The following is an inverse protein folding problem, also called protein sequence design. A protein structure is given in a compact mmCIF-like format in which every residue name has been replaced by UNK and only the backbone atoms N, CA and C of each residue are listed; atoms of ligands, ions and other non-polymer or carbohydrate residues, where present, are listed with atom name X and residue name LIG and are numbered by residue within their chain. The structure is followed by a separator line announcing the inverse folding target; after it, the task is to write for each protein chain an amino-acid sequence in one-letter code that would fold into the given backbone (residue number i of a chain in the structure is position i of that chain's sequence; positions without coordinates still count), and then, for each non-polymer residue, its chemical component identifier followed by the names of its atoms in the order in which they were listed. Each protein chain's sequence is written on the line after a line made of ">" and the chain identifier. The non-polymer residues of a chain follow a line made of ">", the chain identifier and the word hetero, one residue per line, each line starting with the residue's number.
data_IF_871331554061
#
_entry.id   IF_871331554061
#
_cell.length_a   1.000
_cell.length_b   1.000
_cell.length_c   1.000
_cell.angle_alpha   90.00
_cell.angle_beta   90.00
_cell.angle_gamma   90.00
#
_symmetry.space_group_name_H-M   'P 1'
#
loop_
_entity.id
_entity.type
_entity.pdbx_description
1 polymer ?
#
# COMPACT_ATOMS: atom_id res chain seq x y z
N UNK A 1 -8.54 33.69 -42.16
CA UNK A 1 -8.22 33.66 -40.54
C UNK A 1 -9.07 32.35 -40.13
N UNK A 2 -9.63 31.93 -40.33
CA UNK A 2 -10.80 30.67 -39.98
C UNK A 2 -9.67 28.87 -40.41
N UNK A 3 -9.11 29.31 -41.88
CA UNK A 3 -8.91 28.15 -41.86
C UNK A 3 -7.79 27.82 -40.97
N UNK A 4 -6.51 28.69 -41.08
CA UNK A 4 -5.61 28.55 -39.90
C UNK A 4 -5.84 28.44 -38.43
N UNK A 5 -6.81 28.34 -37.92
CA UNK A 5 -7.46 28.03 -36.38
C UNK A 5 -7.72 26.23 -36.83
N UNK A 6 -8.17 25.93 -37.71
CA UNK A 6 -8.90 24.85 -37.84
C UNK A 6 -8.00 23.60 -38.41
N UNK A 7 -6.69 23.99 -39.48
CA UNK A 7 -5.61 23.40 -39.09
C UNK A 7 -4.75 23.48 -38.44
N UNK A 8 -4.68 24.54 -37.25
CA UNK A 8 -3.75 24.31 -36.27
C UNK A 8 -4.01 23.34 -34.65
N UNK A 9 -5.41 23.19 -34.67
CA UNK A 9 -6.44 22.29 -33.99
C UNK A 9 -6.27 20.97 -34.47
N UNK A 10 -6.24 20.95 -36.04
CA UNK A 10 -5.99 19.12 -36.44
C UNK A 10 -4.68 18.89 -36.16
N UNK A 11 -3.94 20.10 -36.29
CA UNK A 11 -2.37 19.24 -35.70
C UNK A 11 -2.06 19.15 -34.35
N UNK A 12 -2.75 19.73 -34.14
CA UNK A 12 -2.85 19.85 -32.01
C UNK A 12 -3.71 18.44 -31.80
N UNK A 13 -4.89 18.18 -32.30
CA UNK A 13 -5.41 16.86 -32.27
C UNK A 13 -4.60 15.79 -32.88
N UNK A 14 -4.14 15.70 -33.90
CA UNK A 14 -3.40 14.90 -34.53
C UNK A 14 -2.13 14.95 -33.59
N UNK A 15 -1.31 15.48 -32.77
CA UNK A 15 -0.46 15.42 -31.95
C UNK A 15 -0.93 15.08 -30.65
N UNK A 16 -1.89 15.07 -30.51
CA UNK A 16 -2.78 14.33 -29.14
C UNK A 16 -2.82 13.11 -29.24
N UNK A 17 -3.04 12.89 -30.56
CA UNK A 17 -3.41 11.33 -31.11
C UNK A 17 -2.20 10.70 -31.58
N UNK A 18 -1.19 10.99 -31.53
CA UNK A 18 0.01 10.52 -31.67
C UNK A 18 1.29 10.81 -30.66
N UNK A 19 0.34 11.75 -29.34
CA UNK A 19 1.51 12.19 -28.12
C UNK A 19 2.47 10.98 -27.74
N UNK A 20 1.80 9.87 -27.57
CA UNK A 20 2.55 8.72 -26.80
C UNK A 20 3.65 7.95 -28.03
N UNK A 21 4.76 7.84 -27.72
CA UNK A 21 5.58 6.82 -28.56
C UNK A 21 5.16 4.98 -28.43
N UNK A 22 5.03 4.38 -28.72
CA UNK A 22 4.99 2.74 -29.09
C UNK A 22 5.90 2.62 -27.38
N UNK A 23 7.21 3.25 -27.26
CA UNK A 23 7.99 2.97 -25.78
C UNK A 23 7.43 3.23 -24.88
N UNK A 24 6.71 4.45 -24.61
CA UNK A 24 6.26 5.36 -23.90
C UNK A 24 4.86 3.96 -23.23
N UNK A 25 4.36 3.88 -24.35
CA UNK A 25 3.02 2.73 -23.90
C UNK A 25 3.47 1.85 -23.49
N UNK A 26 4.38 0.60 -23.55
CA UNK A 26 5.23 -0.19 -22.76
C UNK A 26 5.79 0.09 -21.80
N UNK A 27 6.31 1.21 -21.39
CA UNK A 27 6.55 1.75 -20.06
C UNK A 27 6.15 1.70 -19.51
N UNK A 28 4.79 2.34 -19.78
CA UNK A 28 3.57 2.86 -18.81
C UNK A 28 2.97 1.84 -18.67
N UNK A 29 2.44 0.74 -19.36
CA UNK A 29 2.11 -0.44 -19.12
C UNK A 29 3.01 -1.39 -18.00
N UNK A 30 4.45 -1.24 -17.78
CA UNK A 30 5.23 -2.31 -17.11
C UNK A 30 5.31 -1.23 -15.61
N UNK A 31 4.97 -0.10 -15.83
CA UNK A 31 5.07 0.64 -14.67
C UNK A 31 3.45 0.62 -13.81
N UNK A 32 2.51 0.04 -14.71
CA UNK A 32 1.04 0.05 -14.29
C UNK A 32 1.22 -1.25 -13.20
N UNK A 33 1.87 -2.28 -14.44
CA UNK A 33 1.90 -3.61 -13.57
C UNK A 33 2.38 -4.09 -12.49
N UNK A 34 3.58 -3.51 -12.02
CA UNK A 34 4.45 -3.30 -11.44
C UNK A 34 4.05 -2.52 -10.10
N UNK A 35 3.23 -1.20 -10.17
CA UNK A 35 2.31 -0.57 -9.39
C UNK A 35 1.36 -1.56 -8.63
N UNK A 36 0.68 -2.00 -9.17
CA UNK A 36 -0.37 -3.01 -9.01
C UNK A 36 0.22 -4.79 -8.31
N UNK A 37 1.68 -4.79 -8.70
CA UNK A 37 2.10 -6.36 -8.10
C UNK A 37 2.91 -5.69 -6.66
N UNK A 38 3.37 -4.17 -6.31
CA UNK A 38 3.87 -3.71 -4.96
C UNK A 38 2.72 -3.70 -3.94
N UNK A 39 1.50 -3.14 -4.90
CA UNK A 39 0.48 -2.89 -3.87
C UNK A 39 -0.30 -4.40 -3.32
N UNK A 40 -0.35 -4.80 -4.28
CA UNK A 40 -0.64 -6.83 -3.49
C UNK A 40 0.51 -6.93 -2.69
N UNK A 41 1.82 -7.06 -2.82
CA UNK A 41 2.94 -7.78 -1.99
C UNK A 41 2.02 -6.77 -0.35
N UNK A 42 1.89 -5.26 -0.06
CA UNK A 42 2.00 -4.59 0.73
C UNK A 42 0.44 -4.72 1.57
N UNK A 43 -0.05 -5.42 0.44
CA UNK A 43 -1.93 -6.12 1.26
C UNK A 43 -1.32 -7.20 2.25
N UNK A 44 -0.89 -7.92 1.32
CA UNK A 44 0.00 -9.62 1.39
C UNK A 44 0.69 -9.35 3.12
N UNK A 45 1.59 -8.56 2.98
CA UNK A 45 2.82 -8.33 4.06
C UNK A 45 2.46 -7.20 5.45
N UNK A 46 0.99 -6.24 5.06
CA UNK A 46 -0.08 -6.13 5.83
C UNK A 46 -1.21 -7.26 7.06
N UNK A 47 -1.41 -7.96 5.93
CA UNK A 47 -2.31 -9.32 6.65
C UNK A 47 -1.27 -9.78 7.33
N UNK A 48 0.04 -10.53 7.05
CA UNK A 48 0.80 -11.45 7.48
C UNK A 48 1.28 -10.77 9.48
N UNK A 49 1.31 -9.80 9.00
CA UNK A 49 2.03 -8.59 10.14
C UNK A 49 0.62 -8.82 10.84
N UNK A 50 -0.40 -8.45 10.66
CA UNK A 50 -1.99 -8.65 11.79
C UNK A 50 -1.89 -9.77 12.36
N UNK A 51 -2.02 -11.43 11.29
CA UNK A 51 -1.68 -12.68 12.01
C UNK A 51 -0.73 -12.86 12.68
N UNK A 52 0.51 -12.19 12.42
CA UNK A 52 1.68 -12.53 13.50
C UNK A 52 1.27 -11.73 14.49
N UNK A 53 0.52 -10.14 14.81
CA UNK A 53 0.30 -9.74 15.94
C UNK A 53 -0.66 -10.71 16.71
N UNK A 54 -1.70 -11.51 15.87
CA UNK A 54 -2.76 -11.88 16.44
C UNK A 54 -2.03 -13.14 17.46
N UNK A 55 -1.14 -13.95 16.87
CA UNK A 55 -0.46 -15.31 17.17
C UNK A 55 0.22 -14.97 18.41
N UNK A 56 1.08 -13.58 18.63
CA UNK A 56 1.69 -13.15 19.74
C UNK A 56 0.71 -12.76 20.79
N UNK A 57 -0.08 -12.28 20.59
CA UNK A 57 -1.27 -12.18 21.75
C UNK A 57 -1.98 -13.35 22.23
N UNK A 58 -2.23 -14.59 21.30
CA UNK A 58 -2.94 -15.26 21.56
C UNK A 58 -1.79 -16.61 22.34
N UNK A 59 -0.48 -16.11 22.65
CA UNK A 59 0.65 -16.77 22.71
C UNK A 59 0.92 -16.25 23.88
N UNK A 60 0.72 -15.08 24.35
CA UNK A 60 1.40 -14.22 25.84
C UNK A 60 0.71 -14.38 26.73
N UNK A 61 -0.75 -15.29 26.92
CA UNK A 61 -1.36 -15.65 27.89
C UNK A 61 -1.94 -14.38 28.50
N UNK A 62 -1.78 -13.14 28.32
CA UNK A 62 -1.76 -12.10 29.07
C UNK A 62 -3.65 -11.60 28.55
N UNK A 63 -4.49 -12.41 27.82
CA UNK A 63 -5.44 -12.23 27.27
C UNK A 63 -7.07 -13.47 27.74
N UNK A 64 -7.80 -13.08 28.34
CA UNK A 64 -8.73 -14.51 28.47
C UNK A 64 -8.76 -15.52 27.42
N UNK A 65 -8.92 -16.54 27.96
CA UNK A 65 -9.11 -18.10 27.12
C UNK A 65 -10.36 -17.67 25.82
N UNK A 66 -11.25 -16.98 26.04
CA UNK A 66 -12.18 -16.81 25.36
C UNK A 66 -12.09 -15.59 24.34
N UNK A 67 -11.34 -14.66 24.15
CA UNK A 67 -10.34 -13.83 23.97
C UNK A 67 -9.50 -14.85 22.42
N UNK A 68 -8.31 -15.73 23.49
CA UNK A 68 -8.07 -16.06 22.72
C UNK A 68 -8.41 -17.10 21.71
N UNK A 69 -9.54 -17.97 21.90
CA UNK A 69 -10.31 -18.62 20.94
C UNK A 69 -10.86 -17.54 19.69
N UNK A 70 -11.44 -16.24 20.02
CA UNK A 70 -11.90 -15.96 19.12
C UNK A 70 -10.48 -15.51 18.37
N UNK A 71 -9.37 -14.88 18.96
CA UNK A 71 -8.19 -14.21 18.03
C UNK A 71 -7.87 -15.42 17.25
N UNK A 72 -8.06 -16.55 17.70
CA UNK A 72 -7.75 -17.66 16.71
C UNK A 72 -8.55 -18.22 15.73
N UNK A 73 -9.75 -17.66 15.84
CA UNK A 73 -10.78 -18.10 14.88
C UNK A 73 -10.27 -17.00 13.78
N UNK A 74 -10.40 -15.57 14.01
CA UNK A 74 -10.06 -14.17 13.41
C UNK A 74 -8.26 -14.92 12.64
N UNK A 75 -7.46 -15.03 13.37
CA UNK A 75 -6.33 -15.66 12.33
C UNK A 75 -6.75 -15.96 11.22
N UNK A 76 -7.52 -17.89 11.75
CA UNK A 76 -7.75 -18.67 10.06
C UNK A 76 -8.44 -18.28 9.34
N UNK A 77 -9.05 -17.30 9.33
CA UNK A 77 -9.99 -16.19 8.64
C UNK A 77 -8.89 -15.44 7.59
N UNK A 78 -7.86 -14.93 8.16
CA UNK A 78 -6.82 -13.88 7.72
C UNK A 78 -5.91 -14.69 7.12
N UNK A 79 -5.91 -15.79 7.43
CA UNK A 79 -4.59 -16.94 6.58
C UNK A 79 -5.67 -17.54 5.21
N UNK A 80 -6.80 -17.51 5.00
CA UNK A 80 -7.28 -17.99 3.99
C UNK A 80 -7.63 -16.96 3.17
N UNK A 81 -7.70 -15.65 3.56
CA UNK A 81 -7.46 -14.38 2.61
C UNK A 81 -6.25 -14.31 2.34
N UNK A 82 -4.93 -14.85 3.11
CA UNK A 82 -3.70 -14.70 2.28
C UNK A 82 -3.18 -15.75 0.98
N UNK A 83 -4.78 -16.95 0.70
CA UNK A 83 -4.30 -17.95 -0.17
C UNK A 83 -5.08 -17.07 -1.20
N UNK A 84 -6.09 -16.15 -1.21
CA UNK A 84 -6.43 -15.55 -2.63
C UNK A 84 -5.61 -14.88 -3.35
N UNK A 85 -6.24 -15.06 -4.92
CA UNK A 85 -4.87 -14.60 -5.61
C UNK A 85 -5.11 -13.44 -5.95
N UNK A 86 -5.73 -12.81 -5.43
CA UNK A 86 -6.28 -11.62 -5.28
C UNK A 86 -6.51 -10.70 -3.82
N UNK A 87 -5.92 -9.77 -2.76
CA UNK A 87 -6.74 -9.13 -1.69
C UNK A 87 -7.00 -7.62 -2.09
N UNK A 88 -7.95 -7.55 -1.56
CA UNK A 88 -8.25 -6.19 -1.17
C UNK A 88 -8.41 -4.97 -0.30
N UNK A 89 -8.28 -4.22 -0.50
CA UNK A 89 -8.14 -3.02 1.02
C UNK A 89 -9.30 -3.73 2.05
N UNK A 90 -10.56 -3.39 2.04
CA UNK A 90 -11.75 -4.05 2.30
C UNK A 90 -11.56 -5.56 2.73
N UNK A 91 -11.01 -6.69 2.46
CA UNK A 91 -10.64 -7.64 3.19
C UNK A 91 -9.35 -7.37 4.28
N UNK A 92 -8.82 -6.71 4.56
CA UNK A 92 -7.59 -6.14 5.61
C UNK A 92 -8.41 -5.34 6.58
N UNK A 93 -9.60 -4.47 5.97
CA UNK A 93 -10.61 -3.55 6.41
C UNK A 93 -11.18 -4.65 7.88
N UNK A 94 -12.20 -5.49 7.19
CA UNK A 94 -12.86 -6.72 7.93
C UNK A 94 -11.99 -7.05 8.70
N UNK A 95 -10.60 -7.58 8.81
CA UNK A 95 -10.07 -8.68 9.55
C UNK A 95 -9.35 -7.43 10.86
N UNK A 96 -8.86 -5.90 10.24
CA UNK A 96 -8.83 -4.82 11.53
C UNK A 96 -10.25 -4.87 12.19
N UNK A 97 -11.15 -4.38 11.52
CA UNK A 97 -12.41 -3.89 12.68
C UNK A 97 -12.83 -5.15 13.59
N UNK A 98 -12.67 -6.47 13.01
CA UNK A 98 -12.98 -7.82 14.20
C UNK A 98 -12.20 -7.66 14.89
N UNK A 99 -10.65 -7.44 14.85
CA UNK A 99 -9.60 -7.97 15.56
C UNK A 99 -9.45 -6.73 16.82
N UNK A 100 -9.85 -5.13 16.29
CA UNK A 100 -9.95 -4.13 17.32
C UNK A 100 -11.20 -4.50 18.11
N UNK A 101 -12.91 -4.82 17.74
CA UNK A 101 -13.55 -5.51 18.25
C UNK A 101 -13.44 -6.36 19.18
N UNK A 102 -12.48 -7.29 19.22
CA UNK A 102 -12.40 -8.98 19.80
C UNK A 102 -11.21 -8.14 21.37
N UNK A 103 -10.26 -7.35 20.73
CA UNK A 103 -9.45 -6.52 21.79
C UNK A 103 -10.41 -5.68 22.80
N UNK A 104 -11.04 -5.05 22.32
CA UNK A 104 -12.40 -3.70 22.63
C UNK A 104 -11.43 -2.58 22.43
N UNK A 105 -10.67 -2.56 21.58
CA UNK A 105 -9.50 -1.11 21.23
C UNK A 105 -10.61 0.55 20.12
N UNK A 106 -12.01 -0.71 19.98
CA UNK A 106 -12.62 0.85 19.07
C UNK A 106 -12.53 1.78 19.77
N UNK A 107 -13.36 1.36 21.38
CA UNK A 107 -13.69 2.83 22.08
C UNK A 107 -12.90 3.62 22.59
N UNK A 108 -11.82 3.38 22.54
CA UNK A 108 -10.64 4.24 22.95
C UNK A 108 -9.67 5.00 22.59
N UNK A 109 -9.41 6.03 22.78
CA UNK A 109 -8.28 6.76 21.57
C UNK A 109 -7.13 6.22 21.65
N UNK A 110 -6.24 7.44 20.66
CA UNK A 110 -5.14 6.85 19.67
C UNK A 110 -4.24 5.92 20.56
N UNK A 111 -3.91 7.15 21.57
CA UNK A 111 -2.62 6.51 22.72
C UNK A 111 -3.30 5.90 23.55
N UNK A 112 -4.72 5.86 24.38
CA UNK A 112 -5.16 4.45 25.05
C UNK A 112 -5.02 3.30 24.19
N UNK A 113 -5.23 2.87 22.78
CA UNK A 113 -4.85 1.78 21.49
C UNK A 113 -3.56 1.33 21.88
N UNK A 114 -3.00 2.46 21.64
CA UNK A 114 -1.33 1.81 21.44
C UNK A 114 -0.47 1.54 23.02
N UNK A 115 -1.19 1.80 23.97
CA UNK A 115 -0.73 1.74 25.31
C UNK A 115 -1.42 0.39 25.55
N UNK A 116 -2.61 0.01 25.10
CA UNK A 116 -3.18 -1.45 25.03
C UNK A 116 -2.82 -2.24 24.08
N UNK A 117 -2.12 -2.40 22.69
CA UNK A 117 -1.52 -3.30 22.29
C UNK A 117 -0.30 -3.25 22.97
N UNK A 118 0.31 -2.61 23.26
CA UNK A 118 1.75 -2.64 23.62
C UNK A 118 1.58 -3.49 24.99
N UNK A 119 0.52 -3.36 26.07
CA UNK A 119 0.41 -4.24 27.22
C UNK A 119 0.57 -5.74 26.88
N UNK A 120 -0.44 -6.44 25.53
CA UNK A 120 -0.38 -7.51 24.91
C UNK A 120 0.56 -7.69 24.29
N UNK A 121 1.83 -7.19 23.40
CA UNK A 121 3.23 -7.56 23.13
C UNK A 121 3.94 -7.39 23.60
N UNK A 122 4.00 -6.62 24.66
CA UNK A 122 5.10 -6.31 25.71
C UNK A 122 6.31 -6.14 25.27
N UNK A 123 6.83 -7.45 25.50
CA UNK A 123 9.01 -7.12 25.31
C UNK A 123 8.79 -7.22 23.22
N UNK A 124 8.22 -7.64 23.08
CA UNK A 124 7.92 -8.13 21.49
C UNK A 124 7.25 -7.12 20.54
N UNK A 125 6.57 -5.73 21.28
CA UNK A 125 5.91 -4.89 20.73
C UNK A 125 7.02 -4.01 19.68
N UNK A 126 8.30 -3.74 20.04
CA UNK A 126 9.48 -2.99 19.37
C UNK A 126 9.84 -4.22 18.31
N UNK A 127 10.00 -5.25 18.78
CA UNK A 127 10.88 -6.14 17.91
C UNK A 127 9.77 -6.75 16.41
N UNK A 128 8.21 -6.47 16.80
CA UNK A 128 7.75 -7.03 15.96
C UNK A 128 6.93 -5.82 15.00
N UNK A 129 6.99 -4.46 15.24
CA UNK A 129 7.05 -3.54 14.94
C UNK A 129 8.38 -2.82 13.79
N UNK A 130 9.34 -2.93 14.51
CA UNK A 130 10.44 -2.40 14.03
C UNK A 130 10.64 -3.70 12.58
N UNK A 131 10.69 -4.81 12.99
CA UNK A 131 10.89 -5.63 11.67
C UNK A 131 9.97 -5.46 10.28
N UNK A 132 8.66 -5.37 10.90
CA UNK A 132 7.85 -5.02 9.92
C UNK A 132 8.13 -3.57 8.72
N UNK A 133 8.09 -2.72 9.99
CA UNK A 133 9.20 -1.41 9.29
C UNK A 133 9.92 -1.44 8.25
N UNK A 134 11.03 -2.04 8.77
CA UNK A 134 12.32 -2.77 7.79
C UNK A 134 11.79 -3.72 6.57
N UNK A 135 10.59 -4.11 6.97
CA UNK A 135 10.40 -4.81 6.17
C UNK A 135 9.33 -4.30 4.68
N UNK A 136 8.69 -3.24 5.35
CA UNK A 136 8.19 -2.62 4.42
C UNK A 136 8.54 -1.71 3.30
N UNK A 137 9.78 -0.77 4.34
CA UNK A 137 10.77 0.16 3.56
C UNK A 137 11.98 -0.92 2.93
N UNK A 138 12.16 -1.75 3.11
CA UNK A 138 12.93 -2.87 1.71
C UNK A 138 12.16 -2.80 0.48
N UNK A 139 10.71 -3.35 0.89
CA UNK A 139 9.84 -3.01 -0.11
C UNK A 139 9.69 -2.22 -0.84
N UNK A 140 9.83 -0.73 -0.31
CA UNK A 140 9.08 0.49 -0.93
C UNK A 140 10.68 0.94 -1.64
N UNK A 141 11.94 0.48 -1.36
CA UNK A 141 12.78 0.13 -1.87
C UNK A 141 13.14 -0.20 -3.08
N UNK A 142 13.02 -1.56 -3.24
CA UNK A 142 12.91 -2.31 -4.22
C UNK A 142 12.08 -1.70 -5.19
N UNK A 143 10.99 -1.59 -5.27
CA UNK A 143 10.07 -1.00 -6.04
C UNK A 143 10.60 0.21 -6.51
N UNK A 144 10.96 1.34 -6.07
CA UNK A 144 11.70 2.51 -6.10
C UNK A 144 12.74 2.47 -7.04
N UNK A 145 13.63 1.26 -6.52
CA UNK A 145 14.42 1.15 -7.78
C UNK A 145 14.29 0.64 -9.05
N UNK A 146 13.49 0.02 -9.07
CA UNK A 146 12.95 -1.18 -10.28
C UNK A 146 12.17 0.04 -11.23
N UNK A 147 11.26 1.14 -10.51
CA UNK A 147 10.65 1.99 -11.08
C UNK A 147 11.47 3.35 -11.61
N UNK A 148 11.98 4.28 -10.85
CA UNK A 148 12.54 5.11 -11.17
C UNK A 148 13.46 5.22 -12.59
N UNK A 149 14.04 4.44 -13.02
CA UNK A 149 14.45 4.45 -13.97
C UNK A 149 13.70 4.25 -15.34
N UNK A 150 12.49 3.42 -15.29
CA UNK A 150 11.51 3.79 -16.50
C UNK A 150 11.13 5.12 -16.47
N UNK A 151 10.68 5.38 -15.33
CA UNK A 151 10.09 6.93 -15.10
C UNK A 151 10.75 7.99 -15.57
N UNK A 152 12.10 7.96 -15.86
CA UNK A 152 13.01 8.60 -16.50
C UNK A 152 13.37 8.48 -18.00
N UNK A 153 12.80 7.62 -18.34
CA UNK A 153 12.90 6.71 -20.03
C UNK A 153 12.07 7.37 -20.62
N UNK A 154 10.45 8.05 -19.91
CA UNK A 154 8.87 8.57 -20.37
C UNK A 154 9.61 9.52 -21.56
N UNK A 155 8.95 10.19 -22.41
CA UNK A 155 9.45 11.06 -23.27
C UNK A 155 8.79 12.41 -22.44
N UNK A 156 8.98 13.74 -22.62
CA UNK A 156 8.57 14.36 -21.72
C UNK A 156 6.51 14.78 -22.03
N UNK A 157 6.33 14.51 -22.83
CA UNK A 157 4.63 14.12 -23.45
C UNK A 157 4.27 13.01 -22.42
N UNK A 158 4.64 11.88 -22.39
CA UNK A 158 4.22 10.85 -21.13
C UNK A 158 4.38 11.51 -20.28
N UNK A 159 5.67 11.75 -19.50
CA UNK A 159 5.90 12.80 -17.85
C UNK A 159 4.55 13.50 -18.21
N UNK A 160 3.94 14.40 -18.76
CA UNK A 160 2.65 15.67 -18.56
C UNK A 160 1.59 14.80 -18.81
N UNK A 161 1.39 13.66 -19.20
CA UNK A 161 -0.01 12.77 -19.77
C UNK A 161 0.17 12.05 -18.50
N UNK A 162 1.10 11.44 -17.98
CA UNK A 162 0.73 10.34 -16.55
C UNK A 162 1.55 11.36 -15.18
N UNK A 163 1.24 12.08 -15.17
CA UNK A 163 1.56 13.49 -14.19
C UNK A 163 1.50 13.08 -12.72
N UNK A 164 0.20 12.49 -12.59
CA UNK A 164 -0.69 12.18 -11.35
C UNK A 164 0.47 10.46 -10.89
N UNK A 165 0.45 9.64 -11.55
CA UNK A 165 1.38 8.65 -11.56
C UNK A 165 2.95 8.99 -11.28
N UNK A 166 3.36 9.60 -11.80
CA UNK A 166 4.87 10.32 -11.63
C UNK A 166 4.47 10.70 -10.01
N UNK A 167 4.06 11.40 -9.63
CA UNK A 167 4.07 12.15 -8.42
C UNK A 167 3.47 11.63 -7.40
N UNK A 168 2.52 10.29 -8.38
CA UNK A 168 2.28 8.61 -6.73
C UNK A 168 3.81 8.34 -6.30
N UNK A 169 4.16 7.95 -7.59
CA UNK A 169 5.44 7.24 -7.36
C UNK A 169 6.36 8.11 -6.10
N UNK A 170 6.57 9.35 -6.92
CA UNK A 170 7.40 9.95 -6.42
C UNK A 170 7.25 10.29 -4.44
N UNK A 171 6.04 10.89 -4.06
CA UNK A 171 5.27 10.28 -2.79
C UNK A 171 5.96 9.17 -2.49
N UNK A 172 5.78 7.92 -2.99
CA UNK A 172 6.43 6.87 -2.15
C UNK A 172 7.49 6.40 -2.09
N UNK A 173 8.14 6.54 -2.87
CA UNK A 173 9.99 6.91 -3.18
C UNK A 173 10.38 7.94 -2.06
N UNK A 174 9.55 9.03 -2.08
CA UNK A 174 9.97 9.82 -0.91
C UNK A 174 9.45 9.38 0.62
N UNK A 175 8.65 8.99 0.87
CA UNK A 175 7.71 8.26 2.14
C UNK A 175 9.32 7.09 2.38
N UNK A 176 9.53 6.55 1.56
CA UNK A 176 10.51 5.17 1.36
C UNK A 176 12.08 5.71 1.65
N UNK A 177 12.09 6.99 1.75
CA UNK A 177 13.35 7.59 2.35
C UNK A 177 13.25 8.55 3.12
N UNK A 178 11.97 8.96 4.13
CA UNK A 178 11.87 9.75 4.99
C UNK A 178 11.50 9.40 6.10
N UNK A 179 10.44 8.72 6.33
CA UNK A 179 10.19 8.11 7.61
C UNK A 179 9.24 7.12 7.59
N UNK A 180 9.45 5.74 8.10
CA UNK A 180 8.08 4.63 7.90
C UNK A 180 6.79 4.86 8.49
N UNK A 181 6.52 6.33 9.53
CA UNK A 181 5.29 6.08 9.93
C UNK A 181 4.02 7.04 8.93
N UNK A 182 4.79 7.82 8.16
CA UNK A 182 3.96 8.79 7.20
C UNK A 182 3.54 8.07 6.04
N UNK A 183 4.35 7.14 6.07
CA UNK A 183 4.20 6.78 4.53
C UNK A 183 2.84 5.44 4.05
N UNK A 184 2.78 4.79 5.05
CA UNK A 184 1.08 4.37 4.83
C UNK A 184 0.17 4.98 4.61
N UNK A 185 0.00 5.85 5.33
CA UNK A 185 -1.77 6.93 4.92
C UNK A 185 -1.14 7.57 3.11
N UNK A 186 -0.25 7.74 3.17
CA UNK A 186 0.03 8.33 1.87
C UNK A 186 -0.20 7.53 0.76
N UNK A 187 0.00 5.68 0.92
CA UNK A 187 0.07 5.15 -0.06
C UNK A 187 -1.17 4.55 0.04
N UNK A 188 -2.30 4.49 0.89
CA UNK A 188 -3.90 3.79 0.91
C UNK A 188 -4.74 5.37 0.68
N UNK A 189 -3.64 6.66 0.22
CA UNK A 189 -4.66 7.75 -0.49
C UNK A 189 -4.70 7.33 -2.17
N UNK A 190 -3.72 7.02 -2.64
CA UNK A 190 -3.53 6.99 -4.03
C UNK A 190 -4.03 5.63 -4.75
N UNK A 191 -4.48 4.50 -3.54
CA UNK A 191 -5.01 3.07 -3.84
C UNK A 191 -6.51 3.53 -3.96
N UNK A 192 -7.20 4.37 -3.10
CA UNK A 192 -8.65 4.59 -3.01
C UNK A 192 -9.04 5.35 -4.29
N UNK A 193 -8.56 5.88 -4.74
CA UNK A 193 -8.47 6.44 -6.30
C UNK A 193 -8.42 6.08 -7.28
N UNK A 194 -8.10 4.56 -7.25
CA UNK A 194 -7.75 3.94 -8.44
C UNK A 194 -7.99 2.53 -8.36
#
# INVERSE_FOLDING_TARGET
>A
MRYGLLFAITLACLSLASALTAKDVQLIAEIKLATEQAYQQLLHGHLKFLIQVIEYIAGSQVVDQSIIRQLRSQKLRAEAKLEMPRLKESDLDEILDEWERILDVNNINGDQRRERIYLYLKDKYGDIFNMNEQKLHRQIQVFTYAINPKMRELSKSAQQSEHELITSFNNVAYAGLVSPEESFTDFAKVMNKY
#
